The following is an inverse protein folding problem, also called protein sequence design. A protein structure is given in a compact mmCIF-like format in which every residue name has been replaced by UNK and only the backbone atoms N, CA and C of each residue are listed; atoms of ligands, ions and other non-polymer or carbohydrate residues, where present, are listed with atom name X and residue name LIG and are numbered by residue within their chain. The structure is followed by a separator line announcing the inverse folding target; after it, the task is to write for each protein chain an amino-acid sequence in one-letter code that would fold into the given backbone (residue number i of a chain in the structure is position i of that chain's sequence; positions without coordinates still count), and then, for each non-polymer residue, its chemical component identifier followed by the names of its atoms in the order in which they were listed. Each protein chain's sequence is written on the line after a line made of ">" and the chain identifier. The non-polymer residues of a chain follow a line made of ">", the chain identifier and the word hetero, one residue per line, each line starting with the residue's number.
data_IF_234930151567
#
_entry.id   IF_234930151567
#
_cell.length_a   1.000
_cell.length_b   1.000
_cell.length_c   1.000
_cell.angle_alpha   90.00
_cell.angle_beta   90.00
_cell.angle_gamma   90.00
#
_symmetry.space_group_name_H-M   'P 1'
#
loop_
_entity.id
_entity.type
_entity.pdbx_description
1 polymer ?
#
# COMPACT_ATOMS: atom_id res chain seq x y z
N UNK A 1 29.29 -14.20 6.40
CA UNK A 1 28.62 -13.09 5.72
C UNK A 1 29.21 -12.77 4.63
N UNK A 2 28.60 -12.60 3.89
CA UNK A 2 29.57 -12.00 2.33
C UNK A 2 29.17 -10.64 2.73
N UNK A 3 30.14 -10.10 2.76
CA UNK A 3 30.90 -8.12 3.15
C UNK A 3 30.48 -7.61 1.44
N UNK A 4 30.38 -8.01 0.36
CA UNK A 4 30.27 -7.54 -1.08
C UNK A 4 29.01 -6.65 -0.96
N UNK A 5 29.04 -5.33 -1.39
CA UNK A 5 28.42 -4.42 -2.17
C UNK A 5 27.56 -4.87 -2.62
N UNK A 6 26.23 -4.02 -2.36
CA UNK A 6 25.10 -4.16 -3.18
C UNK A 6 25.53 -4.21 -4.92
N UNK A 7 24.83 -4.43 -5.55
CA UNK A 7 25.11 -4.40 -6.97
C UNK A 7 23.80 -3.14 -7.06
N UNK A 8 24.59 -2.27 -8.63
CA UNK A 8 23.79 -1.44 -8.67
C UNK A 8 22.27 -1.17 -8.96
N UNK A 9 21.86 -2.17 -9.52
CA UNK A 9 20.43 -2.61 -9.56
C UNK A 9 19.93 -2.80 -8.13
N UNK A 10 20.88 -3.59 -7.16
CA UNK A 10 20.20 -4.01 -5.52
C UNK A 10 19.86 -3.21 -4.89
N UNK A 11 21.02 -2.50 -5.02
CA UNK A 11 20.95 -0.67 -4.40
C UNK A 11 20.35 0.42 -5.01
N UNK A 12 19.42 0.23 -6.08
CA UNK A 12 18.01 0.84 -6.82
C UNK A 12 17.09 -0.03 -6.08
N UNK A 13 16.57 -0.85 -5.88
CA UNK A 13 15.63 -1.81 -5.47
C UNK A 13 15.72 -1.76 -4.44
N UNK A 14 16.58 -1.15 -2.84
CA UNK A 14 16.50 -1.22 -1.85
C UNK A 14 15.83 0.25 -1.11
N UNK A 15 15.48 0.22 -0.03
CA UNK A 15 14.76 1.37 0.41
C UNK A 15 13.32 1.22 1.21
N UNK A 16 12.69 2.90 1.21
CA UNK A 16 11.46 2.57 1.49
C UNK A 16 10.51 1.89 0.31
N UNK A 17 9.54 1.67 0.57
CA UNK A 17 8.05 0.93 -0.12
C UNK A 17 7.31 1.53 0.36
N UNK A 18 6.08 2.28 -0.28
CA UNK A 18 4.48 2.78 -0.25
C UNK A 18 4.07 2.20 -1.00
N UNK A 19 2.51 1.63 -0.33
CA UNK A 19 1.30 1.55 -1.14
C UNK A 19 0.63 0.79 -0.34
N UNK A 20 -0.32 -0.08 -1.00
CA UNK A 20 -1.49 -0.77 -0.34
C UNK A 20 -2.19 -2.22 -0.91
N UNK A 21 -2.32 -2.90 0.10
CA UNK A 21 -3.62 -3.74 -0.49
C UNK A 21 -5.04 -4.01 -0.74
N UNK A 22 -5.47 -4.43 -0.94
CA UNK A 22 -6.78 -4.89 -1.30
C UNK A 22 -7.25 -6.03 -1.13
N UNK A 23 -8.53 -5.86 -1.01
CA UNK A 23 -9.30 -7.55 -0.87
C UNK A 23 -10.33 -7.95 -2.19
N UNK A 24 -10.21 -9.08 -2.75
CA UNK A 24 -11.43 -9.13 -3.60
C UNK A 24 -12.54 -8.96 -2.97
N UNK A 25 -13.41 -8.03 -4.52
CA UNK A 25 -14.70 -7.62 -3.60
C UNK A 25 -14.91 -6.65 -2.62
N UNK A 26 -14.01 -6.05 -2.44
CA UNK A 26 -13.99 -4.40 -1.72
C UNK A 26 -13.16 -3.35 -2.43
N UNK A 27 -13.50 -2.61 -2.45
CA UNK A 27 -13.09 -1.21 -2.64
C UNK A 27 -12.22 -0.43 -1.60
N UNK A 28 -11.82 -0.56 -0.47
CA UNK A 28 -10.53 -0.15 0.26
C UNK A 28 -9.64 -0.94 0.07
N UNK A 29 -9.00 0.49 -0.07
CA UNK A 29 -7.13 0.47 0.46
C UNK A 29 -6.71 0.62 1.98
N UNK A 30 -6.02 -0.67 1.97
CA UNK A 30 -5.47 -0.89 3.43
C UNK A 30 -3.77 -0.67 2.89
N UNK A 31 -2.92 0.42 3.32
CA UNK A 31 -2.04 1.21 3.66
C UNK A 31 -1.15 0.58 4.21
N UNK A 32 -0.15 0.21 3.60
CA UNK A 32 1.61 -0.75 3.90
C UNK A 32 2.23 0.21 3.81
N UNK A 33 3.60 0.60 4.47
CA UNK A 33 4.76 0.81 4.36
C UNK A 33 5.84 -0.06 4.97
N UNK A 34 7.06 -0.19 4.42
CA UNK A 34 8.14 -1.28 3.94
C UNK A 34 9.24 -0.63 3.72
N UNK A 35 10.35 -0.91 4.72
CA UNK A 35 12.03 -0.69 4.10
C UNK A 35 12.30 -2.41 3.97
N UNK A 36 12.60 -2.27 2.27
CA UNK A 36 13.29 -3.45 1.71
C UNK A 36 14.34 -3.52 1.63
N UNK A 37 15.32 -4.72 1.26
CA UNK A 37 16.71 -4.69 1.28
C UNK A 37 16.57 -5.97 0.24
N UNK A 38 17.25 -5.46 -1.15
CA UNK A 38 17.07 -6.80 -2.26
C UNK A 38 18.49 -7.00 -2.32
N UNK A 39 19.28 -8.25 -2.55
CA UNK A 39 20.58 -8.45 -2.02
C UNK A 39 20.39 -10.16 -2.60
N UNK A 40 21.11 -10.46 -3.31
CA UNK A 40 21.37 -11.84 -4.23
C UNK A 40 20.25 -12.70 -4.46
N UNK A 41 19.38 -12.00 -5.41
CA UNK A 41 18.35 -12.70 -5.79
C UNK A 41 17.48 -13.08 -4.14
N UNK A 42 17.35 -12.28 -3.20
CA UNK A 42 16.65 -11.94 -1.57
C UNK A 42 16.03 -10.97 -1.70
N UNK A 43 14.82 -10.87 -1.15
CA UNK A 43 14.25 -9.98 -0.45
C UNK A 43 14.21 -9.72 0.99
N UNK A 44 14.54 -8.95 1.73
CA UNK A 44 14.52 -8.72 3.43
C UNK A 44 13.79 -7.80 3.58
N UNK A 45 12.98 -7.22 4.63
CA UNK A 45 12.69 -6.39 4.79
C UNK A 45 11.58 -6.22 6.23
N UNK A 46 11.23 -4.92 6.70
CA UNK A 46 10.07 -4.95 7.80
C UNK A 46 9.19 -3.45 7.47
N UNK A 47 8.03 -3.58 8.22
CA UNK A 47 7.38 -2.33 7.88
C UNK A 47 6.01 -2.57 8.92
N UNK A 48 5.21 -1.63 8.85
CA UNK A 48 4.26 -1.47 9.27
C UNK A 48 2.51 -1.29 8.30
N UNK A 49 1.73 -1.71 8.68
CA UNK A 49 0.32 -1.30 8.13
C UNK A 49 -0.65 -1.36 9.53
N UNK A 50 -1.97 -1.03 9.01
CA UNK A 50 -2.92 -1.14 10.48
C UNK A 50 -3.43 -2.67 10.83
N UNK A 51 -2.63 -3.47 10.49
CA UNK A 51 -2.73 -4.73 11.10
C UNK A 51 -1.30 -4.79 12.43
N UNK A 52 -0.71 -4.05 12.03
CA UNK A 52 0.82 -3.60 12.96
C UNK A 52 2.08 -3.92 12.29
N UNK A 53 3.02 -4.00 13.08
CA UNK A 53 4.33 -4.53 12.55
C UNK A 53 4.51 -5.82 11.80
N UNK A 54 5.34 -5.92 10.98
CA UNK A 54 5.31 -7.31 10.27
C UNK A 54 6.74 -6.96 9.71
N UNK A 55 7.33 -8.47 9.51
CA UNK A 55 8.79 -8.64 8.84
C UNK A 55 8.46 -9.54 7.39
N UNK A 56 9.40 -8.92 6.40
CA UNK A 56 9.00 -9.83 4.95
C UNK A 56 10.43 -10.41 4.56
N UNK A 57 9.85 -11.49 4.10
CA UNK A 57 11.28 -12.87 3.49
C UNK A 57 11.01 -13.12 2.25
N UNK A 58 11.74 -12.57 1.70
CA UNK A 58 11.23 -13.77 -0.29
C UNK A 58 12.38 -13.77 -1.34
N UNK A 59 12.04 -14.02 -2.22
CA UNK A 59 12.77 -14.41 -3.07
C UNK A 59 13.07 -13.01 -4.33
N UNK A 60 13.43 -12.64 -5.52
CA UNK A 60 13.06 -12.07 -6.56
C UNK A 60 14.11 -12.43 -7.65
N UNK A 61 14.06 -11.71 -9.02
CA UNK A 61 14.31 -12.20 -9.78
C UNK A 61 14.67 -11.12 -10.63
N UNK A 62 16.57 -10.50 -11.29
CA UNK A 62 16.37 -9.31 -11.72
C UNK A 62 16.33 -9.04 -13.15
N UNK A 63 15.92 -10.71 -13.71
CA UNK A 63 15.83 -10.85 -15.14
C UNK A 63 14.43 -11.50 -15.54
N UNK A 64 13.61 -11.77 -14.92
CA UNK A 64 12.14 -11.44 -14.81
C UNK A 64 11.13 -11.19 -14.35
N UNK A 65 12.08 -10.04 -13.23
CA UNK A 65 11.28 -9.11 -12.43
C UNK A 65 10.39 -10.00 -11.50
N UNK A 66 10.03 -11.49 -11.43
CA UNK A 66 9.30 -12.51 -10.37
C UNK A 66 9.81 -12.00 -9.13
N UNK A 67 8.82 -11.44 -8.17
CA UNK A 67 9.12 -11.22 -6.38
C UNK A 67 7.94 -11.66 -5.45
N UNK A 68 8.80 -13.05 -4.80
CA UNK A 68 7.80 -13.74 -4.16
C UNK A 68 8.28 -13.23 -2.51
N UNK A 69 6.66 -12.77 -1.47
CA UNK A 69 7.31 -12.04 -0.51
C UNK A 69 6.85 -13.09 0.04
N UNK A 70 6.99 -13.73 1.94
CA UNK A 70 6.25 -14.09 2.91
C UNK A 70 6.49 -12.80 3.48
N UNK A 71 5.09 -12.37 3.98
CA UNK A 71 4.87 -11.11 5.25
C UNK A 71 4.49 -11.90 6.33
N UNK A 72 5.25 -11.76 7.90
CA UNK A 72 5.21 -12.54 8.78
C UNK A 72 4.53 -11.83 9.57
N UNK A 73 3.39 -11.37 10.45
CA UNK A 73 3.02 -10.87 11.92
C UNK A 73 3.70 -11.99 12.57
N UNK A 74 4.41 -11.50 13.78
CA UNK A 74 5.64 -12.75 14.25
C UNK A 74 4.69 -13.18 15.40
N UNK A 75 3.38 -13.16 15.69
CA UNK A 75 2.41 -13.50 16.71
C UNK A 75 0.76 -13.94 16.05
N UNK A 76 0.91 -13.93 14.84
CA UNK A 76 -0.17 -14.49 14.21
C UNK A 76 -0.09 -14.82 12.80
N UNK A 77 0.14 -14.79 11.95
CA UNK A 77 -0.21 -15.38 10.59
C UNK A 77 0.53 -14.80 9.40
N UNK A 78 1.43 -15.76 8.21
CA UNK A 78 1.81 -15.42 7.17
C UNK A 78 0.87 -14.77 6.48
N UNK A 79 1.17 -13.84 5.47
CA UNK A 79 0.62 -13.45 4.18
C UNK A 79 1.68 -13.58 2.76
N UNK A 80 1.30 -14.18 1.99
CA UNK A 80 1.79 -14.75 0.97
C UNK A 80 1.76 -13.91 -0.40
N UNK A 81 2.38 -13.54 -1.22
CA UNK A 81 2.47 -12.71 -1.86
C UNK A 81 3.58 -12.88 -3.20
N UNK A 82 2.57 -13.03 -4.40
CA UNK A 82 3.44 -13.19 -5.52
C UNK A 82 2.88 -11.74 -6.40
N UNK A 83 4.15 -10.72 -6.60
CA UNK A 83 4.20 -10.31 -7.69
C UNK A 83 5.17 -10.19 -8.76
N UNK A 84 5.23 -8.90 -9.42
CA UNK A 84 6.29 -8.76 -10.23
C UNK A 84 6.77 -7.02 -10.14
N UNK A 85 8.01 -6.67 -10.33
CA UNK A 85 8.92 -5.47 -10.15
C UNK A 85 8.92 -4.76 -11.33
N UNK A 86 8.19 -4.05 -11.59
CA UNK A 86 8.43 -2.94 -12.83
C UNK A 86 9.04 -1.58 -12.65
N UNK A 87 10.21 -1.01 -12.93
CA UNK A 87 10.35 0.06 -12.75
C UNK A 87 10.95 0.76 -11.52
N UNK A 88 9.67 1.11 -10.50
CA UNK A 88 9.81 1.66 -9.37
C UNK A 88 8.38 1.29 -9.04
N UNK A 89 7.78 0.04 -9.04
CA UNK A 89 6.34 -0.85 -8.50
C UNK A 89 6.90 -2.17 -8.63
N UNK A 90 6.41 -2.69 -7.64
CA UNK A 90 5.86 -3.93 -7.33
C UNK A 90 4.09 -4.42 -7.35
N UNK A 91 3.88 -4.75 -8.28
CA UNK A 91 2.54 -5.24 -8.07
C UNK A 91 2.19 -6.72 -8.16
N UNK A 92 1.05 -7.32 -8.03
CA UNK A 92 0.32 -8.45 -8.05
C UNK A 92 -0.56 -8.94 -6.82
N UNK A 93 -0.68 -10.07 -6.49
CA UNK A 93 -1.63 -10.52 -5.91
C UNK A 93 -0.75 -11.38 -4.39
N UNK A 94 -2.07 -11.25 -3.42
CA UNK A 94 -1.48 -11.61 -2.01
C UNK A 94 -2.41 -13.38 -1.86
N UNK A 95 -1.88 -13.67 -0.73
CA UNK A 95 -3.24 -14.69 -0.04
C UNK A 95 -2.95 -15.07 1.32
N UNK A 96 -3.58 -15.59 1.97
CA UNK A 96 -3.45 -16.31 3.37
C UNK A 96 -4.07 -17.63 3.33
N UNK A 97 -2.87 -18.92 3.81
CA UNK A 97 -3.65 -19.88 3.56
C UNK A 97 -5.05 -20.87 4.00
N UNK A 98 -5.65 -21.76 3.48
CA UNK A 98 -6.66 -21.85 4.16
C UNK A 98 -7.90 -21.48 3.87
N UNK A 99 -7.74 -20.86 2.41
CA UNK A 99 -9.05 -20.58 2.00
C UNK A 99 -9.79 -19.16 2.43
N UNK A 100 -8.97 -18.48 2.68
CA UNK A 100 -9.61 -16.83 3.08
C UNK A 100 -9.56 -15.89 1.47
N UNK A 101 -10.19 -15.02 1.91
CA UNK A 101 -10.12 -13.88 0.58
C UNK A 101 -8.91 -13.37 -0.09
N UNK A 102 -8.38 -13.96 -1.11
CA UNK A 102 -7.35 -13.23 -1.38
C UNK A 102 -7.10 -11.67 -1.83
N UNK A 103 -6.18 -11.00 -2.79
CA UNK A 103 -6.65 -9.55 -3.36
C UNK A 103 -5.11 -9.01 -4.00
N UNK A 104 -5.01 -8.00 -4.43
CA UNK A 104 -3.78 -7.39 -4.87
C UNK A 104 -3.42 -6.42 -4.27
N UNK A 105 -2.23 -5.92 -5.19
CA UNK A 105 -0.94 -5.38 -4.03
C UNK A 105 -0.31 -4.45 -5.03
N UNK A 106 0.00 -2.96 -4.42
CA UNK A 106 0.70 -2.22 -5.54
C UNK A 106 1.51 -1.71 -4.37
N UNK A 107 3.29 -1.65 -4.12
CA UNK A 107 3.88 -0.86 -3.92
C UNK A 107 4.92 -0.29 -4.94
N UNK A 108 5.32 1.13 -4.20
CA UNK A 108 5.87 1.93 -5.58
C UNK A 108 7.29 2.27 -4.11
N UNK A 109 8.19 2.98 -4.96
CA UNK A 109 9.64 3.11 -3.94
C UNK A 109 9.07 4.47 -3.43
N UNK A 110 9.22 5.41 -2.44
CA UNK A 110 9.39 6.03 -1.94
C UNK A 110 10.88 6.67 -2.43
N UNK A 111 10.97 7.44 -3.50
CA UNK A 111 12.36 7.54 -3.94
C UNK A 111 13.06 8.29 -2.82
N UNK A 112 14.65 8.11 -2.80
CA UNK A 112 15.56 8.75 -2.17
C UNK A 112 15.28 10.37 -2.39
N UNK A 113 14.28 11.11 -1.85
CA UNK A 113 14.54 12.14 -2.48
C UNK A 113 15.46 13.02 -2.34
N UNK A 114 16.13 13.58 -2.66
CA UNK A 114 16.78 14.99 -3.07
C UNK A 114 15.34 15.95 -2.91
N UNK A 115 15.05 16.41 -2.25
CA UNK A 115 13.89 17.41 -2.42
C UNK A 115 12.75 16.70 -2.65
N UNK A 116 11.56 16.28 -1.74
CA UNK A 116 10.35 16.37 -2.34
C UNK A 116 9.72 15.51 -0.73
N UNK A 117 9.71 16.17 0.28
CA UNK A 117 8.66 16.50 1.04
C UNK A 117 7.34 15.87 0.61
N UNK A 118 6.60 14.64 0.55
CA UNK A 118 4.96 14.55 0.29
C UNK A 118 4.62 14.89 2.15
N UNK A 119 4.05 16.37 2.21
CA UNK A 119 3.88 16.21 4.23
C UNK A 119 2.68 15.09 4.41
N UNK A 120 2.62 14.17 5.35
CA UNK A 120 2.00 13.29 5.88
C UNK A 120 0.85 14.25 6.79
N UNK A 121 0.40 14.49 6.35
CA UNK A 121 -1.14 14.87 6.91
C UNK A 121 -1.82 16.17 6.66
N UNK A 122 -2.78 16.35 5.19
CA UNK A 122 -3.76 17.19 5.60
C UNK A 122 -4.95 15.99 6.25
N UNK A 123 -5.29 16.43 6.74
CA UNK A 123 -6.72 16.27 7.40
C UNK A 123 -7.31 17.20 6.62
N UNK A 124 -8.20 15.92 5.73
CA UNK A 124 -9.48 16.58 5.19
C UNK A 124 -10.63 17.37 6.38
N UNK A 125 -10.35 18.51 6.64
CA UNK A 125 -11.32 19.58 6.78
C UNK A 125 -12.55 18.92 6.07
N UNK A 126 -13.95 18.90 6.59
CA UNK A 126 -14.89 18.88 5.83
C UNK A 126 -15.37 20.25 5.53
N UNK A 127 -15.17 20.89 4.52
CA UNK A 127 -15.67 21.81 4.38
C UNK A 127 -16.89 22.20 4.21
N UNK A 128 -17.66 23.03 5.61
CA UNK A 128 -18.37 23.40 5.98
C UNK A 128 -18.68 24.93 5.28
N UNK A 129 -19.95 24.32 4.19
CA UNK A 129 -20.47 25.84 3.67
C UNK A 129 -21.18 25.05 2.71
N UNK A 130 -22.43 25.40 2.12
CA UNK A 130 -23.40 26.43 2.60
C UNK A 130 -24.65 25.82 2.11
N UNK A 131 -25.98 26.66 1.96
CA UNK A 131 -26.39 28.05 2.50
C UNK A 131 -27.89 27.61 3.47
N UNK A 132 -28.34 28.76 3.99
CA UNK A 132 -29.39 29.31 4.12
C UNK A 132 -30.14 29.82 3.10
N UNK A 133 -31.22 28.84 2.68
CA UNK A 133 -32.39 29.70 2.15
C UNK A 133 -33.53 30.14 2.54
N UNK A 134 -34.17 31.10 2.46
CA UNK A 134 -35.07 31.32 2.89
C UNK A 134 -36.42 30.92 2.19
N UNK A 135 -37.34 30.43 3.12
CA UNK A 135 -38.85 30.54 2.61
C UNK A 135 -39.08 30.74 1.83
N UNK A 136 -39.82 30.56 0.79
CA UNK A 136 -40.65 31.46 -0.38
C UNK A 136 -41.86 31.29 0.64
N UNK A 137 -42.53 32.87 0.99
CA UNK A 137 -43.63 33.26 0.77
C UNK A 137 -44.80 32.52 0.07
N UNK A 138 -46.00 31.50 0.96
CA UNK A 138 -46.76 31.19 0.01
C UNK A 138 -48.28 31.63 -0.22
N UNK A 139 -48.58 32.84 -0.75
CA UNK A 139 -49.43 33.37 -1.36
C UNK A 139 -50.65 32.49 -1.95
N UNK A 140 -51.77 32.42 -1.90
CA UNK A 140 -52.88 32.22 -2.10
C UNK A 140 -53.44 30.31 -1.91
N UNK A 141 -54.40 30.25 -1.76
CA UNK A 141 -56.06 31.08 -2.20
C UNK A 141 -56.99 29.94 -1.81
N UNK A 142 -58.44 29.91 -1.25
CA UNK A 142 -59.62 29.36 -1.25
C UNK A 142 -60.03 27.96 -1.66
N UNK A 143 -60.95 27.61 -0.63
CA UNK A 143 -61.75 26.29 -0.82
C UNK A 143 -61.50 25.24 -0.82
N UNK A 144 -62.67 24.05 -0.37
CA UNK A 144 -62.57 22.59 -0.69
C UNK A 144 -63.15 22.10 0.95
N UNK A 145 -64.38 22.34 1.14
CA UNK A 145 -65.08 21.23 2.24
C UNK A 145 -65.44 21.33 3.43
#
# INVERSE_FOLDING_TARGET
>A
MDNKPLSGAEAKLSGLWQGFYTYIGYSSHCEMVADLTFRNGRVTGSGTDRNGWFIITGRYSDAAGDCLMTKTYPEYHDVFYKGHISNDEIMGAWWIPLGRVPGTFRLHRTGTSEGGARPIGEAVVPASSEPSLESPDNPEDTSGY
#
